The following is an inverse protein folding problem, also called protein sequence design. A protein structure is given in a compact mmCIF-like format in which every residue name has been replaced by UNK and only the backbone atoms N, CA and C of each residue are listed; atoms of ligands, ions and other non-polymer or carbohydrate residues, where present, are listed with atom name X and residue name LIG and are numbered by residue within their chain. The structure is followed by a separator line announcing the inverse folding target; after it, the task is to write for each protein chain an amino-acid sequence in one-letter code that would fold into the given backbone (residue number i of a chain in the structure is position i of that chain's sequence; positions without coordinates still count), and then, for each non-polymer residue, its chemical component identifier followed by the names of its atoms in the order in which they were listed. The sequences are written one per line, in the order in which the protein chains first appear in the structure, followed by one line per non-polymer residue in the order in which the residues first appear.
data_IF_806744261244
#
_entry.id   IF_806744261244
#
_cell.length_a   1.000
_cell.length_b   1.000
_cell.length_c   1.000
_cell.angle_alpha   90.00
_cell.angle_beta   90.00
_cell.angle_gamma   90.00
#
_symmetry.space_group_name_H-M   'P 1'
#
loop_
_entity.id
_entity.type
_entity.pdbx_description
1 polymer ?
#
# COMPACT_ATOMS: atom_id res chain seq x y z
N UNK A 1 18.31 -18.63 -25.24
CA UNK A 1 18.81 -18.50 -24.26
C UNK A 1 18.10 -18.69 -23.62
N UNK A 2 18.22 -18.71 -23.28
CA UNK A 2 17.93 -18.44 -22.79
C UNK A 2 17.55 -18.39 -22.50
N UNK A 3 17.36 -18.02 -22.99
CA UNK A 3 17.33 -18.31 -22.00
C UNK A 3 16.45 -17.89 -21.36
N UNK A 4 16.92 -17.85 -21.47
CA UNK A 4 16.58 -17.13 -20.69
C UNK A 4 16.38 -17.10 -20.51
N UNK A 5 16.50 -17.47 -20.34
CA UNK A 5 15.86 -17.54 -19.65
C UNK A 5 15.51 -17.12 -19.39
N UNK A 6 15.93 -17.35 -19.69
CA UNK A 6 15.28 -17.51 -19.43
C UNK A 6 15.01 -17.88 -18.82
N UNK A 7 14.64 -17.52 -18.78
CA UNK A 7 14.96 -17.57 -18.25
C UNK A 7 14.41 -18.40 -17.56
N UNK A 8 15.10 -18.71 -17.30
CA UNK A 8 14.02 -19.51 -16.76
C UNK A 8 12.92 -19.38 -17.09
N UNK A 9 12.27 -19.78 -17.29
CA UNK A 9 11.18 -19.32 -17.45
C UNK A 9 9.95 -18.43 -16.51
N UNK A 10 10.62 -18.22 -15.43
CA UNK A 10 10.02 -16.95 -14.41
C UNK A 10 9.49 -15.80 -14.81
N UNK A 11 8.85 -15.52 -15.51
CA UNK A 11 8.41 -14.00 -15.91
C UNK A 11 7.63 -13.09 -14.80
N UNK A 12 8.19 -12.06 -14.00
CA UNK A 12 7.79 -11.13 -12.77
C UNK A 12 6.26 -10.59 -13.64
N UNK A 13 5.97 -10.26 -14.56
CA UNK A 13 5.06 -9.18 -14.91
C UNK A 13 3.90 -10.52 -15.38
N UNK A 14 4.34 -11.74 -15.39
CA UNK A 14 3.08 -12.73 -15.39
C UNK A 14 2.62 -13.22 -14.07
N UNK A 15 3.77 -12.85 -13.01
CA UNK A 15 3.17 -13.02 -11.68
C UNK A 15 2.45 -12.05 -11.00
N UNK A 16 2.82 -10.55 -11.59
CA UNK A 16 2.24 -9.71 -10.82
C UNK A 16 0.78 -9.57 -11.40
N UNK A 17 0.67 -9.84 -12.99
CA UNK A 17 -0.79 -9.75 -13.06
C UNK A 17 -1.38 -11.33 -12.89
N UNK A 18 -0.99 -12.28 -12.52
CA UNK A 18 -1.64 -13.05 -11.84
C UNK A 18 -2.45 -13.08 -10.01
N UNK A 19 -1.21 -12.48 -9.63
CA UNK A 19 -2.13 -12.07 -8.22
C UNK A 19 -2.93 -10.72 -8.16
N UNK A 20 -2.81 -10.07 -9.12
CA UNK A 20 -4.01 -8.83 -9.35
C UNK A 20 -4.96 -9.27 -10.07
N UNK A 21 -4.89 -10.47 -10.31
CA UNK A 21 -6.26 -11.03 -10.54
C UNK A 21 -6.97 -11.96 -9.35
N UNK A 22 -6.33 -12.37 -8.71
CA UNK A 22 -6.49 -13.29 -8.13
C UNK A 22 -7.27 -12.15 -6.38
N UNK A 23 -6.30 -11.23 -6.32
CA UNK A 23 -6.81 -10.25 -5.65
C UNK A 23 -8.33 -9.61 -5.79
N UNK A 24 -8.41 -9.08 -7.12
CA UNK A 24 -10.24 -9.00 -8.20
C UNK A 24 -11.11 -10.52 -7.88
N UNK A 25 -10.45 -11.60 -7.91
CA UNK A 25 -11.35 -12.35 -7.98
C UNK A 25 -11.74 -13.24 -5.87
N UNK A 26 -11.27 -12.30 -5.19
CA UNK A 26 -11.21 -12.34 -4.00
C UNK A 26 -12.02 -11.30 -3.26
N UNK A 27 -12.57 -10.38 -4.24
CA UNK A 27 -13.41 -9.31 -3.75
C UNK A 27 -12.86 -8.00 -4.81
N UNK A 28 -11.50 -7.57 -5.23
CA UNK A 28 -11.27 -6.55 -5.35
C UNK A 28 -11.40 -5.16 -4.91
N UNK A 29 -11.77 -5.06 -3.59
CA UNK A 29 -12.02 -3.83 -2.62
C UNK A 29 -10.76 -2.62 -2.83
N UNK A 30 -11.09 -1.36 -2.84
CA UNK A 30 -10.49 -0.25 -2.57
C UNK A 30 -9.94 0.23 -1.12
N UNK A 31 -8.95 0.35 -1.12
CA UNK A 31 -8.78 1.24 0.54
C UNK A 31 -7.84 2.68 0.02
N UNK A 32 -7.79 3.59 0.66
CA UNK A 32 -7.77 5.05 0.45
C UNK A 32 -6.08 5.16 1.43
N UNK A 33 -5.15 5.31 0.99
CA UNK A 33 -4.05 5.65 2.18
C UNK A 33 -3.76 7.16 2.21
N UNK A 34 -4.04 7.72 2.72
CA UNK A 34 -3.58 9.06 3.34
C UNK A 34 -1.98 9.03 3.70
N UNK A 35 -1.95 10.24 3.39
CA UNK A 35 -0.56 10.80 2.86
C UNK A 35 -0.52 12.40 3.47
N UNK A 36 0.84 12.73 4.06
CA UNK A 36 0.63 14.73 3.93
C UNK A 36 0.84 15.00 2.71
N UNK A 37 0.41 16.06 2.56
CA UNK A 37 0.86 17.01 1.90
C UNK A 37 2.45 17.32 1.37
N UNK A 38 3.09 16.76 0.52
CA UNK A 38 4.48 17.67 0.53
C UNK A 38 4.42 19.04 -0.07
N UNK A 39 4.79 20.18 1.13
CA UNK A 39 4.58 21.45 1.06
C UNK A 39 5.70 21.72 0.05
N UNK A 40 4.99 22.90 -0.83
CA UNK A 40 6.24 23.46 -1.43
C UNK A 40 7.12 24.44 -0.38
N UNK A 41 8.24 24.09 -0.85
CA UNK A 41 9.69 24.49 0.07
C UNK A 41 9.45 26.15 0.47
N UNK A 42 9.27 26.68 -0.64
CA UNK A 42 8.82 28.08 -0.76
C UNK A 42 7.20 28.75 -0.52
N UNK A 43 6.22 28.09 0.38
CA UNK A 43 5.20 28.45 0.80
C UNK A 43 5.09 29.25 2.08
N UNK A 44 5.78 30.32 2.41
CA UNK A 44 5.65 31.47 3.81
C UNK A 44 4.46 30.82 4.18
N UNK A 45 3.22 30.91 3.52
CA UNK A 45 1.97 30.20 4.80
C UNK A 45 2.50 29.06 5.80
N UNK A 46 2.95 28.02 4.65
CA UNK A 46 3.88 26.40 5.54
C UNK A 46 4.85 26.95 6.66
N UNK A 47 5.70 27.82 6.33
CA UNK A 47 6.92 28.24 7.33
C UNK A 47 6.29 29.24 8.28
N UNK A 48 5.36 29.64 8.43
CA UNK A 48 4.59 30.36 8.96
C UNK A 48 3.51 29.46 9.91
N UNK A 49 3.19 28.38 9.77
CA UNK A 49 2.48 27.67 10.57
C UNK A 49 0.78 27.83 10.28
N UNK A 50 0.83 29.15 9.32
CA UNK A 50 -0.37 29.35 9.18
C UNK A 50 -1.27 28.53 8.02
N UNK A 51 -0.86 27.76 7.36
CA UNK A 51 -1.16 26.44 6.36
C UNK A 51 -2.22 25.40 7.05
N UNK A 52 -2.70 25.08 6.36
CA UNK A 52 -3.84 23.55 6.83
C UNK A 52 -2.43 22.81 6.04
N UNK A 53 -1.59 21.91 7.22
CA UNK A 53 -0.93 20.44 6.66
C UNK A 53 -1.63 20.02 5.45
N UNK A 54 -2.80 19.54 5.09
CA UNK A 54 -3.53 19.30 4.32
C UNK A 54 -3.12 17.37 4.45
N UNK A 55 -4.01 17.01 3.72
CA UNK A 55 -3.76 15.48 3.23
C UNK A 55 -3.79 15.32 1.70
N UNK A 56 -3.08 14.05 1.59
CA UNK A 56 -3.43 13.75 0.07
C UNK A 56 -4.04 12.39 0.10
N UNK A 57 -5.44 11.89 -0.35
CA UNK A 57 -5.93 10.88 -0.35
C UNK A 57 -5.45 9.55 -1.76
N UNK A 58 -4.86 8.82 -1.60
CA UNK A 58 -4.57 8.14 -2.26
C UNK A 58 -5.14 6.66 -2.70
N UNK A 59 -6.18 6.04 -3.58
CA UNK A 59 -6.93 4.93 -3.96
C UNK A 59 -5.88 3.93 -4.41
N UNK A 60 -5.83 3.09 -3.61
CA UNK A 60 -5.04 1.40 -4.35
C UNK A 60 -6.18 0.54 -4.82
N UNK A 61 -6.01 -0.52 -5.21
CA UNK A 61 -6.65 -1.22 -5.81
C UNK A 61 -6.55 -2.02 -6.61
N UNK A 62 -6.69 -3.22 -6.98
CA UNK A 62 -7.29 -4.31 -6.06
C UNK A 62 -6.81 -4.07 -4.66
N UNK A 63 -7.40 -4.60 -3.80
CA UNK A 63 -6.82 -5.03 -2.36
C UNK A 63 -7.92 -5.97 -2.03
N UNK A 64 -7.46 -7.07 -1.00
CA UNK A 64 -8.49 -7.97 0.08
C UNK A 64 -7.77 -7.38 1.09
N UNK A 65 -9.61 -7.46 2.14
CA UNK A 65 -9.20 -6.89 2.98
C UNK A 65 -9.99 -7.85 4.28
N UNK A 66 -9.22 -8.49 5.04
CA UNK A 66 -9.74 -9.32 5.98
C UNK A 66 -9.67 -9.15 7.52
N UNK A 67 -10.60 -9.04 8.20
CA UNK A 67 -10.59 -8.54 9.44
C UNK A 67 -9.85 -9.70 10.36
N UNK A 68 -8.87 -9.12 11.33
CA UNK A 68 -8.13 -10.38 12.31
C UNK A 68 -8.77 -10.58 13.66
N UNK A 69 -9.31 -11.63 14.15
CA UNK A 69 -9.47 -11.56 15.08
C UNK A 69 -8.52 -11.40 16.22
N UNK A 70 -8.58 -10.88 17.08
CA UNK A 70 -7.42 -10.08 18.04
C UNK A 70 -8.42 -11.09 19.66
N UNK A 71 -7.46 -12.12 19.84
CA UNK A 71 -8.13 -12.52 21.28
C UNK A 71 -7.80 -11.81 22.51
N UNK A 72 -8.58 -11.25 22.88
CA UNK A 72 -8.56 -10.90 24.32
C UNK A 72 -8.67 -9.69 25.20
N UNK A 73 -8.18 -8.80 23.54
CA UNK A 73 -8.48 -7.35 24.61
C UNK A 73 -8.56 -6.57 23.59
N UNK A 74 -10.01 -6.06 23.83
CA UNK A 74 -10.59 -4.64 23.38
C UNK A 74 -11.11 -4.32 22.36
N UNK A 75 -11.61 -3.46 22.16
CA UNK A 75 -12.44 -3.28 20.80
C UNK A 75 -12.02 -2.60 19.69
N UNK A 76 -10.91 -2.34 19.83
CA UNK A 76 -10.02 -2.20 18.42
C UNK A 76 -10.26 -3.43 17.20
N UNK A 77 -10.47 -2.77 16.10
CA UNK A 77 -10.73 -3.47 14.92
C UNK A 77 -9.38 -3.56 14.11
N UNK A 78 -8.85 -4.87 13.62
CA UNK A 78 -7.52 -4.81 13.25
C UNK A 78 -7.44 -5.46 11.82
N UNK A 79 -7.22 -4.61 10.74
CA UNK A 79 -7.34 -5.47 9.46
C UNK A 79 -6.21 -5.60 8.67
N UNK A 80 -5.89 -6.95 8.02
CA UNK A 80 -5.06 -7.41 6.91
C UNK A 80 -4.96 -6.93 5.64
N UNK A 81 -4.66 -6.06 4.84
CA UNK A 81 -5.13 -5.96 3.57
C UNK A 81 -4.36 -6.71 2.66
N UNK A 82 -4.12 -7.31 1.68
CA UNK A 82 -3.34 -7.89 0.58
C UNK A 82 -3.56 -6.67 -0.52
N UNK A 83 -2.51 -5.66 -0.76
CA UNK A 83 -2.37 -4.43 -2.09
C UNK A 83 -1.87 -5.15 -3.38
N UNK A 84 -1.89 -4.58 -4.25
CA UNK A 84 -1.18 -5.07 -5.54
C UNK A 84 -0.23 -4.44 -5.82
N UNK A 85 0.75 -5.21 -6.27
CA UNK A 85 2.66 -4.34 -6.24
C UNK A 85 2.05 -3.35 -7.42
N UNK A 86 1.40 -3.72 -8.19
CA UNK A 86 1.30 -2.73 -9.71
C UNK A 86 1.07 -1.60 -9.00
N UNK A 87 0.02 -1.40 -8.10
CA UNK A 87 -0.66 -0.40 -7.61
C UNK A 87 0.02 0.35 -6.66
N UNK A 88 0.90 -0.38 -5.95
CA UNK A 88 1.99 0.33 -5.03
C UNK A 88 3.16 1.10 -6.19
N UNK A 89 3.62 0.11 -7.44
CA UNK A 89 4.46 0.73 -7.59
C UNK A 89 3.91 1.69 -8.41
N UNK A 90 3.28 1.86 -8.91
CA UNK A 90 2.42 3.47 -9.94
C UNK A 90 2.62 4.49 -9.30
N UNK A 91 2.51 4.62 -7.35
CA UNK A 91 2.89 5.87 -6.64
C UNK A 91 3.78 5.92 -6.33
N UNK A 92 5.32 4.94 -6.68
CA UNK A 92 6.47 5.42 -6.21
C UNK A 92 7.04 7.04 -6.84
N UNK A 93 7.18 6.93 -8.12
CA UNK A 93 7.73 7.68 -8.73
C UNK A 93 6.88 9.25 -8.33
N UNK A 94 5.78 8.97 -8.91
CA UNK A 94 4.63 10.59 -8.17
C UNK A 94 4.97 10.97 -6.57
N UNK A 95 5.44 10.42 -6.32
CA UNK A 95 5.56 11.00 -4.58
C UNK A 95 6.64 10.26 -4.06
N UNK A 96 7.97 10.51 -5.01
CA UNK A 96 9.37 10.50 -5.32
C UNK A 96 9.42 9.08 -3.53
N UNK A 97 9.26 8.48 -3.67
CA UNK A 97 9.72 7.14 -2.82
C UNK A 97 10.02 6.30 -3.57
N UNK A 98 11.53 5.69 -2.59
CA UNK A 98 12.53 5.22 -3.15
C UNK A 98 11.85 3.94 -3.10
N UNK A 99 10.90 3.36 -2.15
CA UNK A 99 10.82 1.84 -2.32
C UNK A 99 9.26 1.54 -1.41
N UNK A 100 8.98 1.13 -1.93
CA UNK A 100 7.13 0.75 -1.11
C UNK A 100 7.37 0.54 0.06
N UNK A 101 8.00 0.40 0.87
CA UNK A 101 8.26 -0.09 2.70
C UNK A 101 8.33 2.06 2.79
N UNK A 102 9.30 2.77 2.48
CA UNK A 102 9.61 3.64 2.72
C UNK A 102 7.99 4.69 2.14
N UNK A 103 7.54 4.20 1.24
CA UNK A 103 6.12 5.03 0.38
C UNK A 103 5.27 4.65 1.99
N UNK A 104 4.84 3.33 2.77
CA UNK A 104 4.17 2.97 3.88
C UNK A 104 4.51 3.61 4.98
N UNK A 105 5.70 3.56 5.44
CA UNK A 105 6.41 4.51 6.45
C UNK A 105 5.98 5.94 6.32
N UNK A 106 5.72 6.24 5.25
CA UNK A 106 5.73 7.90 5.26
C UNK A 106 3.83 8.06 5.45
N UNK A 107 2.70 7.22 5.49
CA UNK A 107 1.79 7.24 5.46
C UNK A 107 1.11 7.65 6.96
N UNK A 108 -0.07 8.70 6.68
CA UNK A 108 -0.29 9.00 7.84
C UNK A 108 -1.67 7.69 8.43
N UNK A 109 -1.98 6.95 7.37
CA UNK A 109 -2.95 6.05 8.29
C UNK A 109 -3.71 5.71 6.62
N UNK A 110 -4.80 4.99 6.51
CA UNK A 110 -5.14 4.50 5.68
C UNK A 110 -7.04 4.09 6.39
N UNK A 111 -7.94 4.68 5.47
CA UNK A 111 -9.27 4.32 5.41
C UNK A 111 -9.58 3.28 4.50
N UNK A 112 -10.99 2.63 5.06
CA UNK A 112 -11.22 1.51 4.85
C UNK A 112 -12.96 1.57 5.31
N UNK A 113 -14.12 1.27 4.64
CA UNK A 113 -15.70 1.31 5.20
C UNK A 113 -15.48 2.55 6.13
N UNK A 114 -15.10 3.58 5.29
CA UNK A 114 -15.44 5.33 6.12
C UNK A 114 -14.94 5.10 7.59
N UNK A 115 -13.38 4.58 8.37
CA UNK A 115 -12.78 4.48 9.19
C UNK A 115 -11.34 5.15 8.96
N UNK A 116 -10.74 5.84 9.84
CA UNK A 116 -9.38 5.47 9.66
C UNK A 116 -8.61 4.58 10.34
N UNK A 117 -7.61 3.78 9.87
CA UNK A 117 -6.80 3.07 10.74
C UNK A 117 -5.26 3.23 10.60
N UNK A 118 -4.63 2.59 11.34
CA UNK A 118 -3.29 3.34 11.27
C UNK A 118 -2.62 2.07 11.44
N UNK A 119 -1.53 2.30 10.02
CA UNK A 119 -0.69 0.97 9.51
C UNK A 119 0.37 0.46 10.65
N UNK A 120 -0.18 -0.53 11.63
CA UNK A 120 0.99 -0.88 12.12
C UNK A 120 2.40 -2.15 11.58
N UNK A 121 1.96 -2.40 10.70
CA UNK A 121 3.03 -3.56 9.95
C UNK A 121 3.04 -3.46 8.23
N UNK A 122 3.90 -3.99 7.62
CA UNK A 122 4.30 -3.73 6.09
C UNK A 122 4.86 -5.07 6.24
N UNK A 123 4.75 -5.77 5.11
CA UNK A 123 5.56 -6.97 4.27
C UNK A 123 5.60 -7.00 3.28
N UNK A 124 6.31 -7.00 2.16
CA UNK A 124 6.20 -7.66 0.76
C UNK A 124 6.08 -9.30 1.17
N UNK A 125 5.38 -9.70 0.13
CA UNK A 125 5.36 -10.96 -0.09
C UNK A 125 5.89 -11.55 -1.69
N UNK A 126 7.13 -12.20 -1.32
CA UNK A 126 7.85 -12.66 -2.23
C UNK A 126 7.97 -13.71 -3.47
N UNK A 127 8.28 -14.29 -4.22
CA UNK A 127 8.41 -15.54 -5.15
C UNK A 127 9.53 -15.00 -6.16
N UNK A 128 10.20 -15.76 -6.39
CA UNK A 128 11.55 -16.04 -7.40
C UNK A 128 12.34 -14.61 -6.60
N UNK A 129 12.25 -14.03 -6.05
CA UNK A 129 12.90 -12.44 -5.53
C UNK A 129 12.21 -11.71 -5.89
N UNK A 130 10.85 -11.68 -6.40
CA UNK A 130 9.85 -10.61 -6.72
C UNK A 130 8.67 -10.21 -6.17
N UNK A 131 8.77 -9.23 -5.54
CA UNK A 131 7.73 -8.60 -5.01
C UNK A 131 6.22 -8.80 -5.35
N UNK A 132 5.37 -10.18 -5.26
CA UNK A 132 4.15 -9.78 -6.02
C UNK A 132 2.97 -9.15 -5.61
N UNK A 133 2.57 -9.25 -3.45
CA UNK A 133 1.67 -7.98 -2.98
C UNK A 133 2.78 -7.46 -1.69
N UNK A 134 1.64 -6.93 -1.39
CA UNK A 134 1.81 -6.57 -0.19
C UNK A 134 0.83 -6.82 0.84
N UNK A 135 1.65 -7.33 1.76
CA UNK A 135 0.82 -7.14 3.33
C UNK A 135 0.61 -5.85 4.17
N UNK A 136 -0.38 -5.47 4.93
CA UNK A 136 -0.35 -4.31 5.54
C UNK A 136 -1.28 -5.00 6.65
N UNK A 137 -0.66 -4.68 7.84
CA UNK A 137 -1.85 -4.93 9.18
C UNK A 137 -2.09 -2.83 9.58
N UNK A 138 -3.36 -3.23 9.88
CA UNK A 138 -3.84 -1.80 10.14
C UNK A 138 -4.53 -1.79 11.40
N UNK A 139 -4.68 -0.87 12.29
CA UNK A 139 -5.35 -1.36 13.40
C UNK A 139 -6.17 0.17 13.51
N UNK A 140 -7.49 0.07 14.28
CA UNK A 140 -8.17 1.19 14.61
C UNK A 140 -7.91 2.52 15.75
#
# INVERSE_FOLDING_TARGET
MTDSGMGVGFNGVALVRAADAMLRALGGAEVIVVFPLVGMPNDPSAQLGLADPGVQQVPFSPVVVRSLTTSGTGPRRRLEIMISSSAVAAELAPRNAASAEALFNGALGLVYDNELFHIESFAPEYFGGIAYLYRVVAVE
#
